data_IF_228307603903
#
_entry.id   IF_228307603903
#
_cell.length_a   1.000
_cell.length_b   1.000
_cell.length_c   1.000
_cell.angle_alpha   90.00
_cell.angle_beta   90.00
_cell.angle_gamma   90.00
#
_symmetry.space_group_name_H-M   'P 1'
#
loop_
_entity.id
_entity.type
_entity.pdbx_description
1 polymer ?
#
# COMPACT_ATOMS: atom_id res chain seq x y z
N UNK A 1 -7.35 14.78 -10.50
CA UNK A 1 -6.37 13.97 -10.46
C UNK A 1 -7.10 12.63 -9.73
N UNK A 2 -7.41 12.54 -8.38
CA UNK A 2 -8.02 11.55 -7.07
C UNK A 2 -9.46 10.62 -7.68
N UNK A 3 -10.01 11.11 -8.31
CA UNK A 3 -11.06 10.51 -9.12
C UNK A 3 -11.27 9.72 -9.84
N UNK A 4 -10.14 9.35 -11.13
CA UNK A 4 -10.55 8.27 -12.11
C UNK A 4 -10.23 7.02 -11.24
N UNK A 5 -9.66 6.26 -10.09
CA UNK A 5 -9.31 5.30 -9.75
C UNK A 5 -10.93 5.00 -9.11
N UNK A 6 -11.81 5.71 -8.48
CA UNK A 6 -13.27 5.21 -7.97
C UNK A 6 -13.90 5.19 -8.97
N UNK A 7 -13.76 6.51 -10.44
CA UNK A 7 -15.06 6.50 -11.69
C UNK A 7 -14.94 4.56 -12.25
N UNK A 8 -13.64 3.94 -11.97
CA UNK A 8 -13.34 2.84 -12.73
C UNK A 8 -13.86 1.67 -11.69
N UNK A 9 -13.68 2.13 -10.00
CA UNK A 9 -14.93 0.96 -8.99
C UNK A 9 -16.20 1.72 -9.69
N UNK A 10 -16.69 1.89 -9.63
CA UNK A 10 -18.28 2.32 -9.73
C UNK A 10 -18.43 2.28 -10.76
N UNK A 11 -17.79 1.79 -11.65
CA UNK A 11 -18.67 0.92 -13.14
C UNK A 11 -17.73 -0.78 -12.99
N UNK A 12 -17.23 -0.83 -12.27
CA UNK A 12 -16.58 -1.98 -11.41
C UNK A 12 -18.09 -2.65 -10.68
N UNK A 13 -19.07 -1.57 -10.45
CA UNK A 13 -19.89 -2.43 -9.46
C UNK A 13 -19.73 -2.47 -8.10
N UNK A 14 -18.85 -1.63 -7.10
CA UNK A 14 -18.20 -1.49 -6.01
C UNK A 14 -19.22 -1.35 -4.98
N UNK A 15 -19.48 -2.09 -3.95
CA UNK A 15 -20.73 -2.58 -3.50
C UNK A 15 -20.70 -1.36 -1.94
N UNK A 16 -19.77 -0.63 -1.86
CA UNK A 16 -18.97 -0.02 -0.23
C UNK A 16 -18.13 0.91 -0.60
N UNK A 17 -18.12 2.07 -0.16
CA UNK A 17 -16.81 2.90 -0.05
C UNK A 17 -16.81 3.46 1.33
N UNK A 18 -14.96 3.63 1.73
CA UNK A 18 -14.35 4.19 3.07
C UNK A 18 -14.18 5.59 2.91
N UNK A 19 -14.97 6.73 3.57
CA UNK A 19 -14.25 7.75 3.32
C UNK A 19 -13.03 7.93 4.33
N UNK A 20 -12.07 8.53 3.45
CA UNK A 20 -10.62 9.00 4.06
C UNK A 20 -10.41 9.82 5.35
N UNK A 21 -9.62 9.49 6.32
CA UNK A 21 -9.41 10.54 7.36
C UNK A 21 -9.18 12.22 7.31
N UNK A 22 -8.79 12.56 6.07
CA UNK A 22 -7.81 13.47 5.44
C UNK A 22 -9.08 14.39 5.50
N UNK A 23 -8.95 16.13 5.17
CA UNK A 23 -9.96 17.25 4.67
C UNK A 23 -9.27 17.61 3.38
N UNK A 24 -10.21 18.13 2.68
CA UNK A 24 -10.27 18.65 1.35
C UNK A 24 -9.83 20.12 1.30
N UNK A 25 -8.40 20.07 1.78
CA UNK A 25 -7.93 21.68 2.22
C UNK A 25 -7.78 22.52 0.80
N UNK A 26 -8.19 23.68 0.69
CA UNK A 26 -8.05 24.63 -0.28
C UNK A 26 -8.89 24.48 -1.29
N UNK A 27 -10.41 23.60 -1.54
CA UNK A 27 -10.82 23.68 -2.55
C UNK A 27 -12.61 23.93 -2.12
N UNK A 28 -13.18 24.22 -2.84
CA UNK A 28 -14.88 24.27 -2.68
C UNK A 28 -15.73 23.58 -1.37
N UNK A 29 -15.13 22.35 -0.96
CA UNK A 29 -15.62 21.70 0.31
C UNK A 29 -15.38 21.98 1.30
N UNK A 30 -16.04 21.85 2.25
CA UNK A 30 -15.83 22.25 3.52
C UNK A 30 -14.67 21.38 4.55
N UNK A 31 -13.32 22.25 4.80
CA UNK A 31 -12.39 21.57 5.73
C UNK A 31 -12.86 21.34 6.39
N UNK A 32 -13.60 20.00 6.84
CA UNK A 32 -13.70 18.94 7.61
C UNK A 32 -13.01 17.61 7.01
N UNK A 33 -13.09 16.18 7.75
CA UNK A 33 -12.69 14.84 7.51
C UNK A 33 -14.28 14.61 6.69
N UNK A 34 -13.61 13.51 5.59
CA UNK A 34 -14.38 13.02 4.99
C UNK A 34 -16.06 12.64 5.10
N UNK A 35 -15.23 11.99 6.90
CA UNK A 35 -16.82 11.07 7.14
C UNK A 35 -17.61 12.11 7.80
N UNK A 36 -17.24 13.89 7.64
CA UNK A 36 -18.10 14.52 8.17
C UNK A 36 -18.95 15.60 7.04
N UNK A 37 -17.71 15.34 5.46
CA UNK A 37 -17.68 16.34 4.69
C UNK A 37 -19.13 15.78 3.82
N UNK A 38 -20.44 16.36 3.80
CA UNK A 38 -22.00 15.90 2.88
C UNK A 38 -21.51 16.69 1.49
N UNK A 39 -20.66 17.97 1.41
CA UNK A 39 -20.25 18.04 -0.21
C UNK A 39 -19.82 16.90 -0.96
N UNK A 40 -19.08 16.58 -0.65
CA UNK A 40 -18.38 15.12 -1.27
C UNK A 40 -19.02 13.50 -0.97
N UNK A 41 -19.75 13.43 0.15
CA UNK A 41 -20.55 12.56 0.45
C UNK A 41 -21.66 12.24 -0.28
N UNK A 42 -22.17 13.06 0.19
CA UNK A 42 -23.44 13.51 -0.80
C UNK A 42 -23.65 13.92 -2.02
N UNK A 43 -22.92 15.63 -2.44
CA UNK A 43 -22.94 15.97 -3.57
C UNK A 43 -22.14 15.47 -4.51
N UNK A 44 -21.47 14.83 -4.23
CA UNK A 44 -20.42 14.54 -5.59
C UNK A 44 -20.62 12.59 -5.52
N UNK A 45 -20.46 12.10 -4.18
CA UNK A 45 -20.36 10.99 -4.56
C UNK A 45 -21.76 9.93 -4.73
N UNK A 46 -22.90 10.98 -4.10
CA UNK A 46 -24.03 10.47 -4.27
C UNK A 46 -24.45 11.37 -5.77
N UNK A 47 -25.07 12.18 -5.24
CA UNK A 47 -25.66 12.87 -6.69
C UNK A 47 -24.94 13.22 -7.93
N UNK A 48 -23.47 13.23 -7.73
CA UNK A 48 -22.85 13.41 -9.03
C UNK A 48 -22.60 12.41 -9.51
N UNK A 49 -22.19 11.20 -9.06
CA UNK A 49 -22.08 10.00 -9.33
C UNK A 49 -23.04 8.72 -9.49
N UNK A 50 -23.94 9.27 -8.43
CA UNK A 50 -24.72 8.14 -8.66
C UNK A 50 -24.77 7.03 -7.65
N UNK A 51 -24.12 7.13 -7.00
CA UNK A 51 -23.31 5.48 -6.27
C UNK A 51 -24.52 5.38 -5.01
N UNK A 52 -25.16 4.64 -5.09
CA UNK A 52 -26.32 4.07 -3.97
C UNK A 52 -25.94 2.60 -3.04
N UNK A 53 -24.42 2.62 -2.86
CA UNK A 53 -23.83 1.17 -2.59
C UNK A 53 -23.35 2.00 -0.47
N UNK A 54 -23.26 1.30 0.37
CA UNK A 54 -22.92 1.93 1.94
C UNK A 54 -21.84 2.54 1.32
N UNK A 55 -22.02 3.70 2.51
CA UNK A 55 -20.90 4.43 3.10
C UNK A 55 -20.43 3.99 4.33
N UNK A 56 -19.29 3.24 4.27
CA UNK A 56 -18.87 3.08 5.85
C UNK A 56 -17.74 3.53 6.36
N UNK A 57 -17.56 4.90 7.13
CA UNK A 57 -16.49 5.42 8.05
C UNK A 57 -14.78 4.54 7.82
N UNK A 58 -14.09 5.00 7.92
CA UNK A 58 -12.90 4.47 8.63
C UNK A 58 -13.01 3.96 10.22
N UNK A 59 -11.86 3.88 10.92
CA UNK A 59 -12.22 3.48 12.16
C UNK A 59 -12.13 4.71 13.09
N UNK A 60 -13.08 4.67 14.16
CA UNK A 60 -12.79 5.99 14.71
C UNK A 60 -13.07 6.92 14.53
N UNK A 61 -13.62 7.59 13.90
CA UNK A 61 -13.81 9.52 13.63
C UNK A 61 -14.77 9.99 14.73
N UNK A 62 -15.60 9.24 15.77
CA UNK A 62 -16.39 9.63 16.69
C UNK A 62 -15.93 9.84 17.56
N UNK A 63 -14.97 9.04 18.38
CA UNK A 63 -14.88 8.14 19.72
C UNK A 63 -13.19 7.68 19.43
N UNK A 64 -12.87 8.50 20.86
CA UNK A 64 -11.70 8.26 21.55
C UNK A 64 -12.03 6.56 21.61
N UNK A 65 -10.43 6.11 21.18
CA UNK A 65 -10.20 4.40 21.66
C UNK A 65 -8.80 4.35 22.41
N UNK A 66 -8.76 3.35 23.65
CA UNK A 66 -7.86 2.67 23.95
C UNK A 66 -7.21 1.42 22.94
N UNK A 67 -6.24 1.73 22.63
CA UNK A 67 -5.82 0.50 21.56
C UNK A 67 -4.29 0.43 22.41
N UNK A 68 -4.46 -0.99 23.12
CA UNK A 68 -3.01 -1.58 23.17
C UNK A 68 -2.51 -0.71 23.82
N UNK A 69 -3.59 0.01 25.35
CA UNK A 69 -3.10 0.31 26.34
C UNK A 69 -2.52 2.16 25.97
N UNK A 70 -2.86 2.41 24.59
CA UNK A 70 -2.38 3.74 24.35
C UNK A 70 -3.79 4.92 24.43
N UNK A 71 -3.80 5.95 24.46
CA UNK A 71 -5.32 6.72 24.15
C UNK A 71 -4.80 7.12 22.47
N UNK A 72 -6.34 6.66 22.07
CA UNK A 72 -5.85 7.31 20.37
C UNK A 72 -6.91 8.17 20.70
N UNK A 73 -7.01 9.55 20.21
CA UNK A 73 -8.45 10.54 19.82
C UNK A 73 -9.21 9.92 18.94
N UNK A 74 -10.34 10.09 18.85
CA UNK A 74 -11.27 10.76 17.34
C UNK A 74 -10.31 10.95 16.31
N UNK A 75 -10.45 10.49 15.19
CA UNK A 75 -10.03 11.01 14.02
C UNK A 75 -11.12 12.20 13.45
N UNK A 76 -11.73 12.96 14.58
CA UNK A 76 -12.47 13.87 14.07
C UNK A 76 -11.72 15.30 13.63
N UNK A 77 -10.85 15.17 12.49
CA UNK A 77 -10.54 16.67 12.14
C UNK A 77 -11.31 17.43 11.16
N UNK A 78 -11.07 18.65 11.86
CA UNK A 78 -12.06 19.86 11.80
C UNK A 78 -12.96 19.67 12.41
N UNK A 79 -13.99 19.09 13.08
CA UNK A 79 -14.63 19.01 13.83
C UNK A 79 -14.43 17.96 15.83
N UNK A 80 -13.61 18.54 16.03
CA UNK A 80 -12.53 18.12 17.44
C UNK A 80 -13.18 18.58 18.35
N UNK A 81 -13.63 19.91 18.57
CA UNK A 81 -14.68 20.92 18.89
C UNK A 81 -16.49 20.10 19.79
N UNK A 82 -16.66 19.43 18.13
CA UNK A 82 -18.08 18.71 18.60
C UNK A 82 -17.75 17.79 19.86
N UNK A 83 -19.14 17.52 20.24
CA UNK A 83 -19.58 16.48 21.01
C UNK A 83 -19.45 15.16 20.23
N UNK A 84 -19.46 13.68 20.93
CA UNK A 84 -19.78 13.13 20.22
C UNK A 84 -21.36 12.73 19.60
N UNK A 85 -22.32 13.11 20.24
CA UNK A 85 -23.41 13.06 19.38
C UNK A 85 -23.83 14.11 18.32
N UNK A 86 -23.06 15.58 18.12
CA UNK A 86 -22.74 16.66 17.30
C UNK A 86 -22.34 15.91 15.95
N UNK A 87 -20.81 15.01 16.17
CA UNK A 87 -20.54 14.13 15.41
C UNK A 87 -21.17 13.51 14.65
N UNK A 88 -21.98 12.29 15.49
CA UNK A 88 -22.75 11.89 14.87
C UNK A 88 -23.85 12.29 14.04
N UNK A 89 -24.16 13.51 14.45
CA UNK A 89 -25.62 13.96 13.75
C UNK A 89 -24.47 14.46 12.17
N UNK A 90 -23.52 15.32 12.36
CA UNK A 90 -23.03 15.62 11.12
C UNK A 90 -22.77 14.92 10.22
N UNK A 91 -22.22 13.47 10.91
CA UNK A 91 -21.61 12.41 9.97
C UNK A 91 -22.97 11.91 8.82
N UNK A 92 -23.96 11.53 9.58
CA UNK A 92 -25.52 10.92 8.87
C UNK A 92 -25.63 11.98 8.11
N UNK A 93 -25.63 13.19 8.20
CA UNK A 93 -26.24 14.57 7.64
C UNK A 93 -25.48 14.35 6.23
N UNK A 94 -23.90 14.14 6.57
CA UNK A 94 -22.82 14.03 5.10
C UNK A 94 -23.61 13.16 4.10
N UNK A 95 -24.04 11.81 4.84
CA UNK A 95 -24.74 10.74 3.84
C UNK A 95 -23.75 9.40 4.54
N UNK A 96 -23.16 9.28 5.87
CA UNK A 96 -22.70 8.16 5.65
C UNK A 96 -23.83 7.24 6.49
N UNK A 97 -23.51 6.50 6.10
CA UNK A 97 -24.53 4.56 6.41
C UNK A 97 -24.06 3.83 7.53
N UNK A 98 -22.95 3.91 7.62
CA UNK A 98 -22.52 2.63 8.53
C UNK A 98 -21.14 3.96 9.92
N UNK A 99 -21.33 3.32 10.77
CA UNK A 99 -19.17 3.75 11.50
C UNK A 99 -18.44 2.53 11.86
N UNK A 100 -17.48 2.94 11.40
CA UNK A 100 -16.28 2.43 11.82
C UNK A 100 -15.86 2.07 12.61
N UNK A 101 -15.67 1.20 13.80
CA UNK A 101 -14.47 1.20 14.70
C UNK A 101 -15.50 1.81 15.75
N UNK A 102 -17.18 1.85 15.82
CA UNK A 102 -18.05 2.78 16.88
C UNK A 102 -18.54 1.75 17.50
N UNK A 103 -18.75 2.04 19.38
CA UNK A 103 -19.00 0.57 19.91
C UNK A 103 -19.86 1.15 20.65
N UNK A 104 -20.81 2.45 20.59
CA UNK A 104 -21.58 3.48 21.43
C UNK A 104 -22.65 3.51 21.02
N UNK A 105 -23.94 2.48 20.21
CA UNK A 105 -24.94 3.05 19.89
C UNK A 105 -25.61 3.35 20.49
N UNK A 106 -26.06 3.32 22.28
CA UNK A 106 -26.68 4.26 22.96
C UNK A 106 -26.93 5.73 22.57
N UNK A 107 -25.48 6.24 22.06
CA UNK A 107 -25.50 8.24 21.68
C UNK A 107 -26.45 8.04 20.32
N UNK A 108 -26.38 7.56 19.56
CA UNK A 108 -27.49 7.22 18.61
C UNK A 108 -28.55 7.06 19.01
N UNK A 109 -28.88 5.80 19.72
CA UNK A 109 -30.25 5.79 20.03
C UNK A 109 -31.06 6.89 20.41
N UNK A 110 -30.40 7.78 21.37
CA UNK A 110 -30.59 9.09 22.18
C UNK A 110 -31.30 10.14 21.07
N UNK A 111 -30.15 10.53 20.17
CA UNK A 111 -30.55 10.91 19.54
C UNK A 111 -31.62 10.77 18.56
N UNK A 112 -32.54 9.83 18.44
CA UNK A 112 -33.49 9.33 17.53
C UNK A 112 -34.76 9.62 18.77
N UNK A 113 -34.45 9.18 19.80
CA UNK A 113 -35.77 9.21 20.78
C UNK A 113 -35.97 10.99 21.22
N UNK A 114 -34.70 11.81 21.25
CA UNK A 114 -34.69 13.58 21.36
C UNK A 114 -35.30 14.03 19.86
N UNK A 115 -35.44 13.36 18.70
CA UNK A 115 -35.63 13.81 17.34
C UNK A 115 -35.15 14.50 16.71
N UNK A 116 -33.76 14.37 17.48
CA UNK A 116 -32.63 15.05 16.55
C UNK A 116 -32.67 14.04 15.36
N UNK A 117 -32.31 13.04 15.33
CA UNK A 117 -32.21 12.14 14.09
C UNK A 117 -33.53 11.62 13.66
N UNK A 118 -34.16 11.39 12.24
CA UNK A 118 -35.28 10.78 12.31
C UNK A 118 -35.22 9.04 11.73
N UNK A 119 -36.07 8.41 12.10
CA UNK A 119 -35.71 7.39 11.65
C UNK A 119 -36.03 7.41 9.95
N UNK A 120 -36.85 7.65 9.10
CA UNK A 120 -36.30 7.88 7.95
C UNK A 120 -35.14 7.97 7.31
N UNK A 121 -34.12 9.16 8.18
CA UNK A 121 -33.10 9.02 8.14
C UNK A 121 -31.88 7.62 7.82
N UNK A 122 -32.30 7.17 8.91
CA UNK A 122 -31.80 5.50 9.32
C UNK A 122 -32.32 4.60 8.47
N UNK A 123 -33.82 4.74 8.10
CA UNK A 123 -34.09 3.78 6.91
C UNK A 123 -33.33 3.54 6.02
N UNK A 124 -32.70 4.62 5.03
CA UNK A 124 -32.12 4.83 4.14
C UNK A 124 -31.01 4.15 4.32
N UNK A 125 -30.38 4.29 5.40
CA UNK A 125 -28.75 3.61 5.62
C UNK A 125 -29.14 1.98 5.59
N UNK A 126 -29.97 1.38 6.73
CA UNK A 126 -30.34 0.29 6.54
C UNK A 126 -30.88 -0.20 5.51
N UNK A 127 -31.14 0.09 5.01
CA UNK A 127 -32.12 -0.34 3.28
C UNK A 127 -30.65 -0.89 2.78
N UNK A 128 -30.21 -0.13 2.58
CA UNK A 128 -28.71 -0.08 1.77
C UNK A 128 -27.80 -1.24 2.37
N UNK A 129 -27.66 -1.39 3.69
CA UNK A 129 -27.02 -2.35 4.85
C UNK A 129 -27.57 -3.98 4.36
N UNK A 130 -29.26 -3.93 4.35
CA UNK A 130 -30.06 -4.80 4.31
C UNK A 130 -29.65 -5.58 2.73
N UNK A 131 -29.94 -4.76 1.64
CA UNK A 131 -29.60 -4.95 0.72
C UNK A 131 -28.49 -5.73 0.30
N UNK A 132 -27.25 -5.85 1.15
CA UNK A 132 -26.15 -6.14 0.40
C UNK A 132 -26.14 -7.96 1.03
N UNK A 133 -26.86 -7.74 2.32
CA UNK A 133 -27.07 -8.39 3.28
C UNK A 133 -27.53 -10.08 1.94
N UNK A 134 -29.20 -9.45 1.77
CA UNK A 134 -29.69 -10.40 0.68
C UNK A 134 -29.25 -10.34 -0.58
N UNK A 135 -28.31 -9.57 -0.83
CA UNK A 135 -27.44 -10.27 -2.29
C UNK A 135 -26.45 -10.68 -2.29
N UNK A 136 -25.97 -11.44 -1.12
CA UNK A 136 -24.62 -11.88 -0.39
C UNK A 136 -25.60 -13.42 0.20
N UNK A 137 -26.59 -13.75 0.26
CA UNK A 137 -27.58 -14.98 0.23
C UNK A 137 -27.59 -14.89 2.02
N UNK A 138 -27.00 -14.10 2.84
CA UNK A 138 -27.00 -13.96 4.06
C UNK A 138 -28.18 -15.01 5.13
N UNK A 139 -29.37 -14.13 4.60
CA UNK A 139 -30.73 -14.51 5.27
C UNK A 139 -30.81 -16.73 4.61
N UNK A 140 -30.45 -16.32 3.81
CA UNK A 140 -30.40 -18.22 3.27
C UNK A 140 -29.47 -18.75 3.82
N UNK A 141 -28.23 -18.53 3.80
CA UNK A 141 -26.86 -19.14 4.02
C UNK A 141 -26.00 -18.30 4.87
N UNK A 142 -26.52 -18.10 6.21
CA UNK A 142 -25.48 -17.08 7.09
C UNK A 142 -24.13 -17.86 7.25
N UNK A 143 -23.90 -18.82 7.31
CA UNK A 143 -23.11 -19.85 8.21
C UNK A 143 -21.83 -19.89 6.99
N UNK A 144 -20.32 -20.31 6.84
CA UNK A 144 -19.63 -20.40 5.98
C UNK A 144 -19.10 -22.32 6.56
N UNK A 145 -18.66 -23.00 5.79
CA UNK A 145 -18.12 -24.18 6.00
C UNK A 145 -16.98 -24.27 6.31
N UNK A 146 -16.41 -24.46 7.56
CA UNK A 146 -14.91 -24.14 8.46
C UNK A 146 -13.94 -25.03 7.72
N UNK A 147 -14.59 -26.51 7.37
CA UNK A 147 -13.24 -27.50 6.44
C UNK A 147 -13.47 -27.24 5.27
N UNK A 148 -14.09 -26.68 4.16
CA UNK A 148 -13.73 -25.72 3.31
C UNK A 148 -12.36 -25.28 3.08
N UNK A 149 -12.37 -24.20 4.33
CA UNK A 149 -11.04 -23.42 4.79
C UNK A 149 -10.09 -23.87 4.43
N UNK A 150 -9.80 -24.83 4.77
CA UNK A 150 -8.27 -25.84 5.41
C UNK A 150 -7.97 -26.17 3.51
N UNK A 151 -9.28 -26.46 2.71
CA UNK A 151 -8.82 -26.55 1.03
C UNK A 151 -8.31 -25.53 0.35
N UNK A 152 -9.10 -25.10 0.70
CA UNK A 152 -9.34 -23.19 -0.18
C UNK A 152 -7.53 -22.69 0.53
N UNK A 153 -7.49 -22.56 1.44
CA UNK A 153 -6.54 -21.56 2.05
C UNK A 153 -5.05 -21.97 1.73
N UNK A 154 -4.22 -21.08 1.06
CA UNK A 154 -3.06 -21.47 0.62
C UNK A 154 -3.01 -22.43 -0.28
N UNK A 155 -3.51 -23.15 -0.90
CA UNK A 155 -4.24 -24.37 -2.39
C UNK A 155 -2.85 -24.10 -3.20
N UNK A 156 -2.38 -25.41 -4.06
CA UNK A 156 -1.78 -25.40 -5.23
C UNK A 156 -1.67 -24.46 -6.26
N UNK A 157 -2.97 -23.54 -6.82
CA UNK A 157 -3.02 -23.28 -7.90
C UNK A 157 -3.03 -21.54 -7.08
N UNK A 158 -3.53 -21.00 -6.07
CA UNK A 158 -3.89 -19.85 -5.77
C UNK A 158 -2.08 -19.67 -4.82
N UNK A 159 -1.39 -20.74 -4.74
CA UNK A 159 0.01 -20.50 -4.53
C UNK A 159 0.42 -19.87 -6.16
N UNK A 160 0.76 -21.10 -7.09
CA UNK A 160 0.86 -20.92 -8.53
C UNK A 160 1.08 -19.62 -9.02
N UNK A 161 -0.58 -18.58 -8.64
CA UNK A 161 -0.76 -18.10 -9.10
C UNK A 161 -0.06 -16.59 -8.60
N UNK A 162 -0.08 -16.31 -7.35
CA UNK A 162 0.56 -15.57 -6.82
C UNK A 162 2.21 -15.78 -6.74
N UNK A 163 2.68 -17.06 -6.86
CA UNK A 163 4.46 -17.17 -7.63
C UNK A 163 4.38 -16.38 -9.17
N UNK A 164 3.24 -16.57 -10.06
CA UNK A 164 3.15 -15.85 -11.24
C UNK A 164 3.52 -14.29 -11.02
N UNK A 165 2.04 -13.73 -10.36
CA UNK A 165 2.18 -12.30 -10.30
C UNK A 165 3.50 -12.04 -9.60
N UNK A 166 4.06 -12.50 -8.52
CA UNK A 166 5.27 -11.81 -8.15
C UNK A 166 6.47 -12.09 -9.19
N UNK A 167 7.00 -12.77 -10.14
CA UNK A 167 7.72 -12.73 -11.29
C UNK A 167 7.02 -11.52 -12.19
N UNK A 168 6.06 -11.84 -12.70
CA UNK A 168 5.33 -10.16 -13.38
C UNK A 168 5.21 -8.97 -12.84
N UNK A 169 5.58 -8.40 -11.37
CA UNK A 169 5.35 -7.53 -11.27
C UNK A 169 7.15 -7.13 -10.71
N UNK A 170 8.02 -7.57 -10.95
CA UNK A 170 9.62 -7.56 -10.63
C UNK A 170 10.18 -6.62 -12.16
N UNK A 171 10.34 -5.66 -11.84
CA UNK A 171 10.82 -4.48 -12.88
C UNK A 171 12.36 -4.21 -13.37
N UNK A 172 12.73 -4.75 -14.30
CA UNK A 172 14.36 -4.49 -14.63
C UNK A 172 14.55 -2.74 -14.78
N UNK A 173 15.44 -2.44 -14.33
CA UNK A 173 16.14 -1.15 -14.23
C UNK A 173 17.32 -0.92 -14.84
N UNK A 174 17.89 -1.74 -14.75
CA UNK A 174 19.62 -1.40 -15.28
C UNK A 174 20.28 -2.78 -15.48
N UNK A 175 20.16 -3.11 -16.77
CA UNK A 175 20.90 -4.00 -17.44
C UNK A 175 22.75 -3.60 -18.47
N UNK A 176 23.41 -3.84 -17.81
CA UNK A 176 24.86 -3.55 -18.38
C UNK A 176 25.28 -4.55 -19.25
N UNK A 177 24.29 -5.21 -19.89
CA UNK A 177 24.40 -6.74 -20.84
C UNK A 177 24.91 -7.92 -19.90
N UNK A 178 24.82 -8.00 -18.81
CA UNK A 178 24.88 -8.95 -17.91
C UNK A 178 23.90 -10.35 -17.43
N UNK A 179 22.87 -9.64 -17.82
CA UNK A 179 21.06 -10.24 -17.40
C UNK A 179 20.86 -10.92 -18.98
N UNK A 180 20.14 -12.17 -18.91
CA UNK A 180 20.40 -12.82 -17.93
C UNK A 180 21.55 -13.97 -17.21
N UNK A 181 21.72 -14.08 -16.34
CA UNK A 181 23.08 -14.87 -15.91
C UNK A 181 22.73 -16.31 -16.52
N UNK A 182 23.71 -16.66 -17.19
CA UNK A 182 24.20 -18.49 -17.84
C UNK A 182 24.59 -19.60 -16.89
N UNK A 183 24.18 -20.61 -16.95
CA UNK A 183 25.15 -21.28 -16.09
C UNK A 183 24.48 -21.59 -14.84
N UNK A 184 26.12 -21.97 -14.18
CA UNK A 184 25.84 -22.06 -12.57
C UNK A 184 26.93 -21.18 -12.03
N UNK A 185 27.48 -20.07 -12.46
CA UNK A 185 28.27 -19.39 -11.70
C UNK A 185 28.27 -19.32 -10.46
N UNK A 186 29.85 -18.72 -9.60
CA UNK A 186 30.20 -18.79 -8.37
C UNK A 186 29.20 -17.32 -8.38
N UNK A 187 28.50 -17.16 -6.72
CA UNK A 187 27.58 -16.08 -6.24
C UNK A 187 28.03 -15.76 -4.99
N UNK A 188 28.03 -14.40 -4.70
CA UNK A 188 28.23 -13.95 -3.60
C UNK A 188 26.93 -13.40 -3.12
N UNK A 189 26.19 -13.62 -2.09
CA UNK A 189 24.82 -13.50 -2.01
C UNK A 189 24.45 -12.68 -0.93
N UNK A 190 23.64 -11.83 -0.30
CA UNK A 190 23.06 -10.60 0.96
C UNK A 190 21.69 -10.62 0.91
N UNK A 191 20.71 -11.10 2.01
CA UNK A 191 19.90 -11.06 2.10
C UNK A 191 18.69 -12.01 1.43
N UNK A 192 19.32 -13.16 0.41
CA UNK A 192 18.72 -14.14 -0.27
C UNK A 192 18.67 -15.63 0.56
N UNK A 193 17.82 -16.58 0.83
CA UNK A 193 17.77 -17.31 1.26
C UNK A 193 18.83 -18.29 0.34
N UNK A 194 19.90 -19.17 1.09
CA UNK A 194 21.14 -19.90 0.78
C UNK A 194 20.70 -21.27 0.30
N UNK A 195 19.81 -22.17 0.48
CA UNK A 195 19.02 -22.83 -0.36
C UNK A 195 18.21 -22.60 -1.52
N UNK A 196 17.93 -21.56 -1.80
CA UNK A 196 16.55 -21.19 -2.60
C UNK A 196 18.22 -20.68 -3.98
N UNK A 197 18.98 -20.00 -3.30
CA UNK A 197 20.68 -19.50 -3.69
C UNK A 197 21.04 -20.22 -4.51
N UNK A 198 21.26 -21.56 -4.09
CA UNK A 198 22.30 -22.98 -4.17
C UNK A 198 21.36 -23.69 -5.46
N UNK A 199 20.17 -23.41 -5.61
CA UNK A 199 19.42 -23.98 -7.17
C UNK A 199 20.02 -23.55 -8.22
N UNK A 200 20.50 -22.01 -8.71
CA UNK A 200 20.63 -21.07 -9.60
C UNK A 200 22.41 -20.94 -9.67
N UNK A 201 22.90 -20.85 -8.46
CA UNK A 201 24.58 -21.23 -8.95
C UNK A 201 25.17 -21.97 -7.58
N UNK A 202 26.81 -21.32 -7.45
CA UNK A 202 27.45 -21.89 -6.63
C UNK A 202 27.59 -20.90 -5.44
N UNK A 203 27.29 -20.47 -4.02
CA UNK A 203 27.58 -19.70 -3.48
C UNK A 203 28.89 -19.97 -2.55
N UNK A 204 29.03 -18.69 -2.58
CA UNK A 204 30.51 -18.41 -2.00
C UNK A 204 30.96 -16.92 -0.49
N UNK A 205 31.77 -17.18 -0.15
CA UNK A 205 31.60 -16.53 1.19
C UNK A 205 32.03 -15.72 1.05
N UNK A 206 33.03 -14.74 0.33
CA UNK A 206 33.38 -13.68 -0.13
C UNK A 206 32.93 -12.95 -1.17
N UNK A 207 33.28 -11.82 -1.66
CA UNK A 207 32.98 -10.85 -2.88
C UNK A 207 33.92 -11.05 -3.84
N UNK A 208 35.42 -11.17 -3.58
CA UNK A 208 36.16 -11.38 -4.25
C UNK A 208 36.44 -12.74 -5.35
N UNK A 209 36.19 -13.67 -4.35
CA UNK A 209 35.83 -15.24 -4.75
C UNK A 209 34.39 -15.59 -6.32
N UNK A 210 33.68 -14.82 -6.19
CA UNK A 210 32.50 -14.74 -6.71
C UNK A 210 32.77 -14.26 -8.45
N UNK A 211 32.03 -14.64 -9.45
CA UNK A 211 31.86 -14.11 -10.51
C UNK A 211 31.18 -12.83 -10.55
N UNK A 212 29.88 -13.15 -10.21
CA UNK A 212 28.90 -12.00 -9.65
C UNK A 212 28.23 -11.80 -8.41
N UNK A 213 27.93 -10.73 -7.89
CA UNK A 213 27.20 -10.24 -6.47
C UNK A 213 25.98 -10.35 -6.77
N UNK A 214 24.92 -10.83 -5.93
CA UNK A 214 23.95 -10.44 -5.99
C UNK A 214 23.04 -9.74 -4.54
N UNK A 215 22.73 -8.60 -4.05
CA UNK A 215 22.75 -7.79 -3.13
C UNK A 215 20.65 -7.58 -3.31
N UNK A 216 20.00 -8.20 -2.30
CA UNK A 216 18.98 -7.81 -2.18
C UNK A 216 19.00 -6.65 -1.11
N UNK A 217 18.30 -5.66 -1.25
CA UNK A 217 18.17 -4.58 -0.40
C UNK A 217 16.46 -4.03 -0.20
N UNK A 218 16.41 -3.64 1.07
CA UNK A 218 15.31 -2.60 1.24
C UNK A 218 15.48 -1.56 1.06
N UNK A 219 14.64 -0.79 0.62
CA UNK A 219 14.62 0.76 0.82
C UNK A 219 14.94 1.06 2.00
N UNK A 220 15.47 2.41 2.52
CA UNK A 220 16.14 2.61 3.75
C UNK A 220 15.00 3.27 4.51
N UNK A 221 14.91 3.00 5.23
CA UNK A 221 13.61 3.98 6.84
C UNK A 221 14.21 4.21 7.80
N UNK A 222 13.82 5.40 8.77
CA UNK A 222 14.09 5.57 10.10
C UNK A 222 12.76 5.19 10.91
N UNK A 223 13.20 3.63 11.86
CA UNK A 223 12.38 3.18 12.76
C UNK A 223 12.14 4.21 14.06
N UNK A 224 10.81 5.02 13.60
CA UNK A 224 9.63 5.13 14.60
C UNK A 224 9.21 4.57 15.60
N UNK A 225 9.36 4.80 16.61
CA UNK A 225 8.63 3.91 18.24
C UNK A 225 8.13 4.70 19.13
N UNK A 226 7.68 6.08 18.50
CA UNK A 226 7.14 7.02 19.44
C UNK A 226 5.45 6.77 20.12
N UNK A 227 4.78 5.76 19.25
CA UNK A 227 3.84 5.35 19.52
C UNK A 227 3.90 3.59 18.84
N UNK A 228 2.94 2.76 19.69
CA UNK A 228 3.26 1.41 19.05
C UNK A 228 2.44 0.79 17.52
N UNK A 229 1.62 1.86 17.14
CA UNK A 229 1.10 2.01 15.57
C UNK A 229 2.31 2.56 14.68
N UNK A 230 2.82 3.12 15.06
CA UNK A 230 4.07 3.51 13.94
C UNK A 230 5.13 2.79 13.97
N UNK A 231 5.61 2.04 14.98
CA UNK A 231 6.55 0.93 15.05
C UNK A 231 6.49 -0.28 13.66
N UNK A 232 5.13 -0.20 13.29
CA UNK A 232 4.98 -1.07 11.84
C UNK A 232 5.17 -0.76 10.79
N UNK A 233 5.23 1.11 10.55
CA UNK A 233 5.13 1.69 9.16
C UNK A 233 7.02 2.22 9.29
N UNK A 234 7.58 1.73 7.63
CA UNK A 234 8.56 2.74 7.36
C UNK A 234 8.42 3.93 7.37
N UNK A 235 9.14 4.88 7.86
CA UNK A 235 9.10 6.46 7.14
C UNK A 235 10.25 6.83 7.11
N UNK A 236 10.88 8.23 7.11
CA UNK A 236 11.69 9.09 7.26
C UNK A 236 12.60 8.87 6.22
N UNK A 237 13.36 8.89 5.70
CA UNK A 237 14.95 9.67 4.83
C UNK A 237 14.74 8.11 3.86
N UNK A 238 14.73 7.90 2.56
CA UNK A 238 14.85 7.06 1.97
C UNK A 238 16.27 6.78 0.83
N UNK A 239 17.44 7.14 1.64
CA UNK A 239 18.70 7.04 1.15
C UNK A 239 19.52 6.13 2.20
N UNK A 240 20.45 5.49 1.41
CA UNK A 240 21.39 5.00 2.06
C UNK A 240 22.33 5.68 2.50
N UNK A 241 22.41 5.70 4.10
CA UNK A 241 23.12 6.40 4.88
C UNK A 241 24.93 5.64 5.26
N UNK A 242 25.62 6.06 5.44
CA UNK A 242 27.08 5.59 5.78
C UNK A 242 27.05 4.99 7.66
N UNK A 243 27.28 4.03 7.42
CA UNK A 243 28.58 3.48 6.97
C UNK A 243 27.79 2.89 5.68
N UNK A 244 26.92 2.46 5.29
CA UNK A 244 26.60 0.83 4.66
C UNK A 244 26.72 1.34 3.16
N UNK A 245 25.72 2.67 2.74
CA UNK A 245 26.41 3.18 1.78
C UNK A 245 27.77 2.92 1.02
N UNK A 246 28.73 2.90 1.58
CA UNK A 246 30.04 2.68 1.22
C UNK A 246 30.26 1.29 1.18
N UNK A 247 29.97 0.73 2.37
CA UNK A 247 30.12 -1.22 2.25
C UNK A 247 29.09 -1.44 0.72
N UNK A 248 28.12 -1.12 1.01
CA UNK A 248 27.39 -1.09 -0.46
C UNK A 248 28.18 -1.28 -1.83
N UNK A 249 28.78 -0.09 -1.88
CA UNK A 249 29.71 1.10 -2.66
C UNK A 249 31.02 -0.11 -3.25
N UNK A 250 31.86 -0.65 -1.84
CA UNK A 250 32.88 -0.93 -2.02
C UNK A 250 33.11 -3.16 -2.44
N UNK A 251 31.54 -3.08 -2.33
CA UNK A 251 31.83 -4.71 -3.21
C UNK A 251 30.98 -4.49 -4.24
N UNK A 252 30.49 -3.49 -4.57
CA UNK A 252 30.29 -3.12 -6.34
C UNK A 252 31.78 -3.11 -6.70
N UNK A 253 32.49 -2.43 -6.89
CA UNK A 253 33.82 -1.81 -7.05
C UNK A 253 34.68 -3.51 -7.29
N UNK A 254 34.75 -4.58 -6.75
CA UNK A 254 35.05 -5.72 -6.77
C UNK A 254 34.69 -6.90 -7.50
N UNK A 255 33.25 -6.78 -7.54
CA UNK A 255 32.83 -7.74 -8.11
C UNK A 255 31.50 -7.08 -9.45
N UNK A 256 31.11 -7.56 -10.44
CA UNK A 256 29.78 -7.04 -11.11
C UNK A 256 28.35 -7.59 -9.86
N UNK A 257 27.72 -6.42 -9.62
CA UNK A 257 26.82 -6.43 -8.85
C UNK A 257 25.83 -6.67 -9.52
N UNK A 258 24.73 -7.31 -9.03
CA UNK A 258 23.37 -7.51 -9.06
C UNK A 258 22.28 -6.88 -8.18
N UNK A 259 21.55 -5.67 -8.02
CA UNK A 259 21.25 -5.50 -7.13
C UNK A 259 19.74 -5.27 -7.14
N UNK A 260 18.87 -6.16 -6.44
CA UNK A 260 17.63 -6.04 -6.07
C UNK A 260 17.13 -5.03 -5.13
N UNK A 261 16.18 -4.57 -5.35
CA UNK A 261 15.83 -3.42 -4.34
C UNK A 261 14.32 -3.63 -4.03
N UNK A 262 13.81 -3.91 -3.09
CA UNK A 262 12.49 -4.29 -2.53
C UNK A 262 11.89 -2.84 -2.03
N UNK A 263 10.84 -1.92 -2.63
CA UNK A 263 10.52 -0.79 -3.52
C UNK A 263 8.81 -1.05 -2.32
N UNK A 264 8.53 -0.81 -1.06
CA UNK A 264 7.58 -0.37 -0.45
C UNK A 264 6.90 0.73 -0.56
N UNK A 265 8.27 1.64 -1.12
CA UNK A 265 8.50 3.12 -0.70
C UNK A 265 9.44 3.36 -1.85
N UNK A 266 9.24 4.99 -3.29
CA UNK A 266 10.33 5.04 -3.44
C UNK A 266 12.00 5.52 -2.73
N UNK A 267 12.89 4.66 -3.34
CA UNK A 267 14.12 4.45 -2.89
C UNK A 267 14.89 5.67 -4.04
N UNK A 268 15.71 6.10 -2.80
CA UNK A 268 16.78 7.48 -3.56
C UNK A 268 18.17 6.65 -3.66
N UNK A 269 18.13 5.95 -4.70
CA UNK A 269 19.79 5.26 -5.14
C UNK A 269 20.42 5.64 -6.06
N UNK A 270 21.02 6.54 -5.82
CA UNK A 270 21.71 7.10 -7.36
C UNK A 270 22.97 6.53 -7.54
N UNK A 271 23.95 6.76 -7.34
CA UNK A 271 24.97 6.22 -6.52
C UNK A 271 25.46 4.32 -7.03
N UNK A 272 23.81 3.99 -6.22
CA UNK A 272 24.16 2.34 -6.25
C UNK A 272 23.16 2.03 -7.76
N UNK A 273 22.62 3.18 -8.08
CA UNK A 273 22.37 2.60 -9.82
C UNK A 273 23.44 2.81 -10.65
N UNK A 274 23.85 4.30 -10.24
CA UNK A 274 25.30 3.97 -11.31
C UNK A 274 26.31 2.92 -10.86
N UNK A 275 26.96 2.36 -9.82
CA UNK A 275 27.84 1.38 -9.55
C UNK A 275 27.05 -0.12 -10.18
N UNK A 276 26.15 -0.40 -9.97
CA UNK A 276 25.81 -1.97 -9.97
C UNK A 276 25.65 -2.11 -11.34
N UNK A 277 25.92 -3.23 -12.02
CA UNK A 277 25.83 -4.06 -12.95
C UNK A 277 24.73 -4.28 -13.64
N UNK A 278 23.80 -4.47 -12.78
CA UNK A 278 22.25 -4.67 -13.02
C UNK A 278 21.48 -4.11 -11.94
N UNK A 279 20.58 -4.14 -12.01
CA UNK A 279 19.58 -3.73 -10.96
C UNK A 279 18.12 -3.58 -10.99
N UNK A 280 17.26 -4.77 -10.33
CA UNK A 280 15.91 -4.83 -10.36
C UNK A 280 15.35 -4.61 -9.38
N UNK A 281 14.12 -4.30 -9.15
CA UNK A 281 13.10 -4.08 -8.22
C UNK A 281 11.58 -5.08 -7.76
N UNK A 282 11.88 -5.05 -6.87
CA UNK A 282 10.73 -5.83 -6.55
C UNK A 282 9.55 -5.25 -5.56
N UNK A 283 8.41 -5.60 -5.19
CA UNK A 283 7.29 -5.50 -4.51
C UNK A 283 6.90 -6.49 -3.27
N UNK A 284 7.88 -7.08 -2.65
CA UNK A 284 7.60 -7.71 -1.74
C UNK A 284 7.74 -9.74 -2.39
N UNK A 285 8.57 -9.87 -2.95
CA UNK A 285 9.00 -10.95 -3.97
C UNK A 285 9.83 -11.96 -3.19
N UNK A 286 9.44 -13.45 -3.51
CA UNK A 286 10.47 -14.56 -2.81
C UNK A 286 11.56 -14.01 -3.90
N UNK A 287 12.84 -15.14 -3.01
CA UNK A 287 13.91 -14.96 -3.80
C UNK A 287 13.66 -15.71 -5.17
N UNK A 288 13.23 -16.76 -4.81
CA UNK A 288 13.22 -17.71 -6.30
C UNK A 288 12.59 -16.81 -7.43
N UNK A 289 11.29 -16.25 -7.14
CA UNK A 289 11.15 -15.31 -8.11
C UNK A 289 12.10 -13.94 -8.79
N UNK A 290 12.52 -13.79 -7.40
CA UNK A 290 13.66 -12.68 -8.11
C UNK A 290 14.65 -13.69 -8.96
N UNK A 291 15.52 -14.43 -8.71
CA UNK A 291 16.13 -15.26 -9.27
C UNK A 291 15.88 -15.95 -10.37
N UNK A 292 14.41 -16.00 -10.47
CA UNK A 292 14.22 -16.73 -11.73
C UNK A 292 14.23 -15.30 -13.09
N UNK A 293 14.06 -14.33 -12.59
CA UNK A 293 14.23 -12.86 -13.15
C UNK A 293 15.73 -12.82 -13.27
N UNK A 294 16.82 -13.27 -12.44
CA UNK A 294 17.86 -12.88 -12.65
C UNK A 294 18.70 -14.09 -13.58
N UNK A 295 18.47 -14.71 -13.50
CA UNK A 295 18.94 -15.86 -14.57
C UNK A 295 18.01 -16.55 -15.47
N UNK A 296 16.89 -15.42 -15.74
CA UNK A 296 16.49 -15.63 -17.10
C UNK A 296 15.65 -16.89 -17.43
N UNK A 297 14.75 -17.76 -16.02
CA UNK A 297 14.05 -18.69 -16.46
C UNK A 297 12.37 -17.68 -16.61
N UNK A 298 12.03 -16.43 -16.22
CA UNK A 298 11.21 -16.04 -16.44
C UNK A 298 11.68 -14.48 -16.85
N UNK A 299 11.22 -13.91 -17.91
CA UNK A 299 11.51 -12.66 -18.48
C UNK A 299 10.77 -11.00 -18.32
N UNK A 300 11.30 -10.08 -17.54
CA UNK A 300 10.50 -9.19 -17.11
C UNK A 300 9.67 -8.40 -18.05
N UNK A 301 8.42 -8.03 -17.33
CA UNK A 301 7.69 -7.20 -18.25
C UNK A 301 7.05 -6.35 -17.39
N UNK A 302 7.56 -5.80 -16.45
CA UNK A 302 6.97 -4.99 -15.34
C UNK A 302 7.44 -3.42 -15.91
N UNK A 303 6.85 -2.84 -15.45
CA UNK A 303 7.41 -1.07 -15.10
C UNK A 303 6.87 -0.69 -14.02
N UNK A 304 7.78 0.21 -13.50
CA UNK A 304 7.75 1.21 -12.67
C UNK A 304 6.53 1.27 -12.12
N UNK A 305 5.41 1.23 -11.10
CA UNK A 305 4.43 2.04 -10.55
C UNK A 305 4.70 3.67 -9.86
N UNK A 306 5.87 4.49 -9.80
CA UNK A 306 5.59 5.42 -9.54
C UNK A 306 7.31 5.92 -9.75
N UNK A 307 7.92 6.48 -9.27
CA UNK A 307 9.03 7.51 -9.72
C UNK A 307 10.37 6.74 -8.53
N UNK A 308 11.72 6.95 -8.68
CA UNK A 308 12.53 6.84 -8.01
C UNK A 308 13.04 7.90 -7.97
N UNK A 309 13.04 8.88 -7.41
CA UNK A 309 13.41 10.61 -6.59
C UNK A 309 15.44 10.21 -7.05
N UNK A 310 15.50 10.87 -7.11
CA UNK A 310 17.17 11.30 -7.31
C UNK A 310 18.27 11.85 -6.37
N UNK A 311 17.78 12.12 -5.17
CA UNK A 311 17.81 12.71 -3.98
C UNK A 311 16.77 12.87 -3.24
N UNK A 312 16.81 12.99 -1.64
CA UNK A 312 16.17 13.15 -0.68
C UNK A 312 15.78 14.88 -0.68
N UNK A 313 16.50 15.90 -1.60
CA UNK A 313 16.46 17.06 -1.79
C UNK A 313 15.22 17.07 -2.52
N UNK A 314 14.97 16.64 -3.66
CA UNK A 314 14.23 16.25 -5.01
C UNK A 314 12.78 15.80 -3.81
N UNK A 315 13.04 14.66 -2.81
CA UNK A 315 11.78 14.25 -2.16
C UNK A 315 11.04 15.36 -1.40
N UNK A 316 11.96 16.56 -0.75
CA UNK A 316 11.68 17.39 -0.02
C UNK A 316 10.51 18.20 -0.50
N UNK A 317 11.29 18.61 -2.03
CA UNK A 317 10.63 19.54 -2.79
C UNK A 317 8.96 18.70 -3.10
N UNK A 318 8.59 17.54 -3.22
CA UNK A 318 7.46 17.19 -3.74
C UNK A 318 6.26 17.72 -2.63
N UNK A 319 5.11 17.97 -3.79
CA UNK A 319 3.60 18.00 -3.25
C UNK A 319 3.54 15.93 -2.50
N UNK A 320 3.22 16.31 -1.19
CA UNK A 320 2.63 14.87 -0.58
C UNK A 320 1.51 14.31 -1.04
N UNK A 321 1.08 15.11 -1.94
CA UNK A 321 -0.40 14.81 -2.82
C UNK A 321 -0.63 14.84 -4.17
N UNK A 322 0.86 15.79 -4.84
CA UNK A 322 1.22 15.05 -6.21
C UNK A 322 1.56 14.06 -6.53
N UNK A 323 1.28 12.86 -7.46
CA UNK A 323 1.88 12.22 -8.15
C UNK A 323 2.99 12.71 -9.41
N UNK A 324 4.33 12.03 -9.19
CA UNK A 324 5.05 12.22 -10.46
C UNK A 324 5.38 13.63 -10.62
N UNK A 325 6.02 13.91 -9.24
CA UNK A 325 6.60 15.74 -9.44
C UNK A 325 8.13 15.23 -9.00
N UNK A 326 8.28 14.68 -8.89
CA UNK A 326 10.25 14.45 -8.50
C UNK A 326 10.84 15.04 -9.63
N UNK A 327 11.60 16.26 -9.09
CA UNK A 327 12.80 16.87 -10.01
C UNK A 327 13.83 16.02 -10.30
N UNK A 328 13.77 15.77 -11.77
CA UNK A 328 14.91 15.03 -12.35
C UNK A 328 14.81 13.28 -11.33
N UNK A 329 14.04 12.21 -11.89
CA UNK A 329 13.88 10.99 -10.83
C UNK A 329 14.56 10.35 -11.72
N UNK A 330 15.81 9.15 -11.33
CA UNK A 330 16.53 8.38 -12.13
C UNK A 330 15.42 7.58 -12.64
N UNK A 331 14.42 6.93 -12.37
CA UNK A 331 13.81 6.08 -13.12
C UNK A 331 12.13 6.69 -13.51
N UNK A 332 11.90 7.18 -14.57
CA UNK A 332 10.48 7.87 -14.15
C UNK A 332 8.99 6.51 -14.12
N UNK A 333 7.85 6.81 -13.91
CA UNK A 333 6.76 6.24 -13.77
C UNK A 333 6.47 5.60 -15.28
N UNK A 334 6.27 3.98 -15.21
CA UNK A 334 6.18 3.32 -15.96
C UNK A 334 7.31 3.08 -17.42
N UNK A 335 9.04 2.92 -16.34
CA UNK A 335 10.02 2.69 -17.01
C UNK A 335 10.33 1.37 -16.10
N UNK A 336 10.49 0.25 -17.12
CA UNK A 336 10.78 -1.27 -17.38
C UNK A 336 11.96 -1.50 -18.44
N UNK A 337 13.16 -2.08 -17.91
CA UNK A 337 13.54 -3.04 -19.39
C UNK A 337 13.03 -4.56 -19.58
N UNK A 338 13.47 -4.60 -20.84
CA UNK A 338 13.00 -6.24 -20.89
C UNK A 338 14.81 -6.67 -21.63
N UNK A 339 14.76 -8.36 -21.86
CA UNK A 339 15.48 -8.94 -22.78
C UNK A 339 15.48 -10.01 -23.05
#
# INVERSE_FOLDING_TARGET
YHLPPFEAAFEAGTATIMPYYGMPMGTEHEEVGFAFNKGVISGLLREKYGFDGVVCTDWGPLTDANIMGENFPARAWGVEHFSLPERIVKSLVAGIDQFGGEACPEALVELVRAGQVSEARLDISVRRLLRDKFRLGLFENPCVDEDSAAHIAGNAAFRAAGELAQRKSIVLLKNADILPLRGRPKIYVENVNAEVAAQYGEAVDEPGAADVAILRLKTPFEPRNSIFLESFFHAGDLDFKEPEKSRLLAIMSQVPTIVDIYLDRPAVIPEIAAACAGLVANFGASDAAVLDIIFGRFKPTATLPFELPSSMEAVRAQHPDVPHDSADPIFEHGFGLNY
#
